data_IF_009211212083
#
_entry.id   IF_009211212083
#
_cell.length_a   1.000
_cell.length_b   1.000
_cell.length_c   1.000
_cell.angle_alpha   90.00
_cell.angle_beta   90.00
_cell.angle_gamma   90.00
#
_symmetry.space_group_name_H-M   'P 1'
#
loop_
_entity.id
_entity.type
_entity.pdbx_description
1 polymer ?
#
# COMPACT_ATOMS: atom_id res chain seq x y z
N UNK A 1 9.81 27.98 23.51
CA UNK A 1 9.02 27.01 23.17
C UNK A 1 9.45 26.04 23.54
N UNK A 2 8.85 25.49 25.24
CA UNK A 2 9.37 24.38 25.99
C UNK A 2 9.10 23.03 25.17
N UNK A 3 10.41 22.18 25.02
CA UNK A 3 10.28 20.96 24.24
C UNK A 3 9.68 20.29 25.42
N UNK A 4 8.56 18.87 25.10
CA UNK A 4 8.43 18.03 25.63
C UNK A 4 9.81 17.05 26.20
N UNK A 5 9.16 16.52 27.68
CA UNK A 5 10.39 15.58 27.79
C UNK A 5 10.00 14.22 27.07
N UNK A 6 8.70 14.06 26.77
CA UNK A 6 8.17 12.91 26.23
C UNK A 6 7.07 12.92 25.07
N UNK A 7 7.11 12.22 24.04
CA UNK A 7 6.33 12.85 23.10
C UNK A 7 5.41 11.65 23.52
N UNK A 8 3.58 12.05 22.72
CA UNK A 8 2.81 10.87 22.64
C UNK A 8 2.92 10.39 22.17
N UNK A 9 2.15 8.92 22.65
CA UNK A 9 2.32 7.56 22.01
C UNK A 9 1.37 7.57 20.74
N UNK A 10 1.71 7.05 19.51
CA UNK A 10 0.57 6.34 18.57
C UNK A 10 0.52 5.08 18.48
N UNK A 11 -0.83 4.64 18.72
CA UNK A 11 -1.36 3.37 19.21
C UNK A 11 -1.84 2.54 17.28
N UNK A 12 -2.36 1.43 17.88
CA UNK A 12 -3.03 0.53 16.47
C UNK A 12 -1.57 -0.10 15.79
N UNK A 13 -0.24 0.14 16.37
CA UNK A 13 0.64 -0.98 15.61
C UNK A 13 1.18 -2.06 16.13
N UNK A 14 0.43 -2.42 17.16
CA UNK A 14 0.88 -3.68 17.98
C UNK A 14 0.76 -4.92 16.61
N UNK A 15 0.16 -4.81 15.97
CA UNK A 15 -0.37 -5.82 14.70
C UNK A 15 1.00 -6.57 13.87
N UNK A 16 1.78 -5.28 13.79
CA UNK A 16 2.80 -4.65 13.01
C UNK A 16 4.38 -4.73 13.65
N UNK A 17 4.74 -5.32 14.64
CA UNK A 17 5.65 -4.81 15.79
C UNK A 17 6.08 -3.89 16.29
N UNK A 18 4.87 -3.16 16.98
CA UNK A 18 4.16 -2.14 17.68
C UNK A 18 4.25 -2.66 19.17
N UNK A 19 4.17 -1.92 20.19
CA UNK A 19 3.78 -1.97 21.64
C UNK A 19 2.26 -1.88 21.38
N UNK A 20 1.51 -2.89 22.24
CA UNK A 20 0.27 -2.01 22.94
C UNK A 20 -0.64 -1.38 23.11
N UNK A 21 0.52 -0.56 24.02
CA UNK A 21 0.72 0.27 25.12
C UNK A 21 1.35 1.92 23.89
N UNK A 22 1.14 1.66 22.70
CA UNK A 22 1.89 2.56 21.93
C UNK A 22 3.37 2.88 21.88
N UNK A 23 3.72 3.51 20.64
CA UNK A 23 5.24 3.71 20.03
C UNK A 23 5.37 4.98 19.46
N UNK A 24 6.44 5.53 19.78
CA UNK A 24 6.83 7.05 19.97
C UNK A 24 7.26 6.89 18.44
N UNK A 25 7.62 8.27 17.55
CA UNK A 25 8.16 8.37 16.62
C UNK A 25 9.25 9.06 17.46
N UNK A 26 9.61 10.19 18.29
CA UNK A 26 11.13 10.78 18.62
C UNK A 26 10.41 9.93 19.74
N UNK A 27 11.65 9.61 20.43
CA UNK A 27 12.07 8.32 21.12
C UNK A 27 13.75 8.47 21.77
N UNK A 28 14.34 8.99 23.13
CA UNK A 28 15.30 9.00 23.56
C UNK A 28 14.96 8.53 25.02
N UNK A 29 15.19 7.06 24.96
CA UNK A 29 14.99 6.07 26.37
C UNK A 29 16.52 5.53 26.86
N UNK A 30 17.68 5.86 26.26
CA UNK A 30 19.11 5.76 26.70
C UNK A 30 20.19 6.76 26.59
N UNK A 31 20.40 6.78 27.77
CA UNK A 31 21.80 8.01 27.95
C UNK A 31 22.82 8.57 26.79
N UNK A 32 23.10 7.28 26.14
CA UNK A 32 23.50 7.45 24.38
C UNK A 32 22.98 7.93 23.65
N UNK A 33 21.75 8.37 23.75
CA UNK A 33 21.14 9.10 23.01
C UNK A 33 20.71 10.84 22.90
N UNK A 34 21.58 11.17 24.17
CA UNK A 34 21.47 12.76 24.77
C UNK A 34 22.54 13.07 24.34
N UNK A 35 22.14 14.26 24.15
CA UNK A 35 23.57 15.53 23.66
C UNK A 35 23.34 16.94 24.33
N UNK A 36 24.18 17.53 24.36
CA UNK A 36 24.00 19.08 24.48
C UNK A 36 23.38 19.72 25.83
N UNK A 37 23.46 18.26 27.04
CA UNK A 37 23.03 18.49 28.19
C UNK A 37 21.26 17.99 27.60
N UNK A 38 20.54 17.83 26.63
CA UNK A 38 19.62 17.45 26.28
C UNK A 38 19.24 16.15 26.74
N UNK A 39 18.04 15.73 27.43
CA UNK A 39 17.30 14.55 27.98
C UNK A 39 16.22 14.15 27.19
N UNK A 40 15.69 12.82 26.93
CA UNK A 40 15.07 12.13 26.02
C UNK A 40 14.40 12.97 24.85
N UNK A 41 13.08 13.62 24.82
CA UNK A 41 12.72 14.06 23.24
C UNK A 41 13.20 15.58 23.36
N UNK A 42 13.67 16.06 24.33
CA UNK A 42 14.38 16.95 24.23
C UNK A 42 15.76 17.18 23.65
N UNK A 43 16.52 16.48 23.13
CA UNK A 43 17.04 15.90 21.95
C UNK A 43 16.75 16.15 20.49
N UNK A 44 15.76 16.35 20.47
CA UNK A 44 14.68 16.71 19.23
C UNK A 44 13.50 17.28 19.54
N UNK A 45 13.47 18.64 19.85
CA UNK A 45 12.91 20.15 20.52
C UNK A 45 11.46 20.32 19.44
N UNK A 46 10.51 19.53 20.41
CA UNK A 46 9.15 19.89 19.41
C UNK A 46 8.48 20.49 20.92
N UNK A 47 7.41 21.28 20.23
CA UNK A 47 6.01 21.84 21.39
C UNK A 47 5.16 20.81 21.37
N UNK A 48 4.86 20.78 22.47
CA UNK A 48 3.69 20.14 22.77
C UNK A 48 2.71 20.18 22.08
N UNK A 49 1.83 21.45 21.45
CA UNK A 49 1.57 21.44 20.30
C UNK A 49 1.10 21.07 19.47
N UNK A 50 2.60 20.67 18.88
CA UNK A 50 3.23 19.71 17.48
C UNK A 50 2.98 18.75 17.87
N UNK A 51 3.51 18.02 18.77
CA UNK A 51 3.76 16.64 19.01
C UNK A 51 2.56 15.99 19.26
N UNK A 52 1.21 16.57 19.84
CA UNK A 52 0.03 16.49 19.93
C UNK A 52 -1.07 16.39 18.56
N UNK A 53 -0.12 17.49 18.00
CA UNK A 53 -1.12 17.45 16.30
C UNK A 53 -0.63 16.11 15.51
N UNK A 54 0.69 15.72 15.63
CA UNK A 54 0.98 14.92 14.15
C UNK A 54 0.77 13.58 15.08
N UNK A 55 0.62 13.37 16.39
CA UNK A 55 0.28 12.13 17.08
C UNK A 55 -1.00 12.02 16.96
N UNK A 56 -1.72 13.11 16.86
CA UNK A 56 -3.78 12.80 16.73
C UNK A 56 -3.81 12.85 15.28
N UNK A 57 -3.17 13.44 14.64
CA UNK A 57 -3.61 12.88 13.29
C UNK A 57 -3.15 11.44 12.78
N UNK A 58 -2.04 11.11 13.68
CA UNK A 58 -1.33 9.09 12.77
C UNK A 58 -2.27 8.18 13.42
N UNK A 59 -2.67 8.85 14.48
CA UNK A 59 -4.03 7.69 15.03
C UNK A 59 -5.20 7.47 14.81
N UNK A 60 -5.62 8.90 14.12
CA UNK A 60 -7.05 9.11 13.21
C UNK A 60 -6.51 8.29 11.59
N UNK A 61 -4.98 8.65 11.23
CA UNK A 61 -5.13 7.78 10.27
C UNK A 61 -4.97 6.53 9.90
N UNK A 62 -4.40 5.86 11.02
CA UNK A 62 -4.10 4.16 11.44
C UNK A 62 -5.70 3.99 11.61
N UNK A 63 -6.57 4.63 12.43
CA UNK A 63 -7.93 4.12 12.67
C UNK A 63 -8.62 4.22 11.36
N UNK A 64 -8.91 4.93 10.71
CA UNK A 64 -9.84 5.36 9.60
C UNK A 64 -9.11 4.79 8.66
N UNK A 65 -8.08 4.99 7.79
CA UNK A 65 -7.77 4.00 7.13
C UNK A 65 -6.23 3.28 6.92
N UNK A 66 -5.99 3.25 8.26
CA UNK A 66 -5.17 1.96 8.19
C UNK A 66 -5.01 0.69 7.78
N UNK A 67 -4.46 0.76 6.81
CA UNK A 67 -4.00 -0.85 6.18
C UNK A 67 -3.06 -2.11 6.51
N UNK A 68 -3.49 -3.18 6.55
CA UNK A 68 -2.22 -3.99 7.03
C UNK A 68 -1.57 -4.47 5.73
N UNK A 69 -0.57 -4.51 4.89
CA UNK A 69 0.11 -4.73 4.17
C UNK A 69 1.72 -5.61 4.79
N UNK A 70 1.22 -7.07 4.97
CA UNK A 70 2.06 -7.42 5.04
C UNK A 70 2.56 -7.27 7.07
N UNK A 71 3.58 -7.10 7.56
CA UNK A 71 4.20 -6.56 8.45
C UNK A 71 4.14 -5.06 8.65
N UNK A 72 3.18 -4.66 7.80
CA UNK A 72 3.62 -2.78 8.33
C UNK A 72 1.82 -2.67 7.93
N UNK A 73 1.41 -1.32 8.29
CA UNK A 73 0.42 -0.54 8.06
C UNK A 73 0.58 0.52 7.32
N UNK A 74 0.11 0.39 6.10
CA UNK A 74 -0.23 1.85 5.00
C UNK A 74 -1.53 2.57 5.68
N UNK A 75 -1.09 3.52 5.43
CA UNK A 75 -2.25 4.69 6.23
C UNK A 75 -1.56 5.92 5.08
N UNK A 76 -2.95 6.80 3.99
CA UNK A 76 -2.65 7.63 3.11
C UNK A 76 -4.03 8.73 2.98
N UNK A 77 -4.12 9.85 2.91
CA UNK A 77 -4.48 11.26 3.05
C UNK A 77 -4.20 12.32 1.64
N UNK A 78 -4.72 13.01 1.37
CA UNK A 78 -5.34 13.78 -0.12
C UNK A 78 -5.39 14.96 0.84
N UNK A 79 -4.14 15.73 -0.19
CA UNK A 79 -3.77 17.37 0.41
C UNK A 79 -5.55 18.77 0.08
N UNK A 80 -6.07 18.17 -0.50
CA UNK A 80 -7.29 19.20 -0.24
C UNK A 80 -8.57 17.79 -0.02
N UNK A 81 -9.32 18.47 0.89
CA UNK A 81 -10.85 17.82 1.44
C UNK A 81 -11.46 17.42 -0.25
N UNK A 82 -11.71 16.44 -0.16
CA UNK A 82 -12.54 15.46 -1.28
C UNK A 82 -14.14 15.95 -0.56
N UNK A 83 -14.78 16.20 -1.62
CA UNK A 83 -16.00 16.95 -1.55
C UNK A 83 -17.53 15.76 -1.43
N UNK A 84 -16.75 14.61 -1.41
CA UNK A 84 -17.49 13.51 -1.07
C UNK A 84 -16.52 12.30 -0.42
N UNK A 85 -16.99 11.47 0.27
CA UNK A 85 -16.50 10.38 0.85
C UNK A 85 -15.61 9.77 -0.42
N UNK A 86 -15.20 9.06 -0.54
CA UNK A 86 -14.36 7.98 -1.49
C UNK A 86 -14.91 6.87 -1.25
N UNK A 87 -16.46 6.50 -1.58
CA UNK A 87 -17.15 5.37 -1.74
C UNK A 87 -15.59 4.38 -2.50
N UNK A 88 -14.82 5.09 -3.29
CA UNK A 88 -14.28 4.54 -4.32
C UNK A 88 -12.25 4.82 -4.41
N UNK A 89 -12.09 4.81 -3.04
CA UNK A 89 -10.85 5.31 -2.87
C UNK A 89 -9.13 4.15 -3.51
N UNK A 90 -9.01 4.70 -4.19
CA UNK A 90 -7.77 4.25 -5.11
C UNK A 90 -6.77 3.46 -4.67
N UNK A 91 -6.70 3.48 -3.45
CA UNK A 91 -5.68 2.77 -2.82
C UNK A 91 -6.39 1.40 -1.92
N UNK A 92 -7.36 2.01 -1.80
CA UNK A 92 -8.62 0.64 -0.70
C UNK A 92 -9.07 -0.17 -1.68
N UNK A 93 -9.17 -0.30 -3.56
CA UNK A 93 -9.28 -1.00 -4.19
C UNK A 93 -8.39 -2.02 -4.39
N UNK A 94 -6.93 -2.07 -3.97
CA UNK A 94 -5.99 -2.78 -3.81
C UNK A 94 -5.91 -3.59 -2.94
N UNK A 95 -6.78 -3.49 -2.09
CA UNK A 95 -7.01 -4.39 -0.54
C UNK A 95 -8.16 -4.79 -0.75
N UNK A 96 -8.98 -4.33 -0.80
CA UNK A 96 -10.83 -5.15 -0.95
C UNK A 96 -11.44 -4.47 -2.38
N UNK A 97 -11.32 -4.93 -3.17
CA UNK A 97 -12.23 -5.01 -4.28
C UNK A 97 -13.52 -4.70 -3.88
N UNK A 98 -14.66 -4.36 -4.86
CA UNK A 98 -16.06 -3.75 -4.44
C UNK A 98 -15.87 -5.42 -4.37
N UNK A 99 -16.99 -5.99 -3.74
CA UNK A 99 -17.23 -7.51 -4.35
C UNK A 99 -18.49 -7.37 -5.09
N UNK A 100 -19.11 -6.25 -5.11
CA UNK A 100 -20.36 -5.79 -5.85
C UNK A 100 -20.42 -5.78 -7.19
N UNK A 101 -19.28 -6.37 -8.10
CA UNK A 101 -19.95 -6.51 -9.36
C UNK A 101 -18.69 -7.02 -10.14
N UNK A 102 -19.26 -7.79 -11.20
CA UNK A 102 -18.24 -9.41 -11.78
C UNK A 102 -16.54 -8.20 -12.54
N UNK A 103 -16.93 -6.63 -12.45
CA UNK A 103 -15.79 -6.39 -12.60
C UNK A 103 -15.38 -5.47 -11.86
N UNK A 104 -16.01 -5.42 -10.51
CA UNK A 104 -15.90 -4.32 -9.26
C UNK A 104 -14.67 -3.50 -9.43
N UNK A 105 -13.45 -3.68 -8.80
CA UNK A 105 -12.52 -2.66 -8.67
C UNK A 105 -11.74 -1.90 -10.34
N UNK A 106 -12.19 -3.20 -10.82
CA UNK A 106 -11.60 -2.67 -12.43
C UNK A 106 -12.71 -1.53 -13.39
N UNK A 107 -13.63 -1.89 -12.70
CA UNK A 107 -15.02 -0.68 -13.67
C UNK A 107 -15.01 0.23 -12.15
N UNK A 108 -14.67 0.19 -10.98
CA UNK A 108 -15.01 1.28 -10.30
C UNK A 108 -13.67 2.34 -10.64
N UNK A 109 -12.60 1.74 -11.02
CA UNK A 109 -11.09 2.95 -11.54
C UNK A 109 -11.17 3.36 -12.79
N UNK A 110 -11.71 2.64 -13.73
CA UNK A 110 -12.14 3.23 -14.83
C UNK A 110 -13.52 4.38 -14.89
N UNK A 111 -14.10 4.11 -14.08
CA UNK A 111 -15.27 5.09 -14.20
C UNK A 111 -14.74 6.32 -13.66
N UNK A 112 -13.82 6.20 -12.14
CA UNK A 112 -13.16 7.66 -11.04
C UNK A 112 -12.40 8.00 -12.51
N UNK A 113 -11.25 7.49 -13.06
CA UNK A 113 -10.75 7.91 -14.12
C UNK A 113 -11.63 8.91 -15.32
N UNK A 114 -12.91 8.29 -16.53
CA UNK A 114 -13.00 8.91 -16.96
C UNK A 114 -13.88 9.97 -16.08
N UNK A 115 -14.28 10.19 -15.04
CA UNK A 115 -15.37 11.20 -14.25
C UNK A 115 -14.25 12.51 -14.33
N UNK A 116 -12.77 11.87 -13.96
CA UNK A 116 -12.20 13.26 -13.93
C UNK A 116 -11.22 13.26 -15.54
N UNK A 117 -11.37 12.78 -16.46
CA UNK A 117 -11.31 13.39 -17.58
C UNK A 117 -11.96 13.84 -18.21
N UNK A 118 -13.47 13.62 -18.00
CA UNK A 118 -14.98 14.20 -18.72
C UNK A 118 -14.82 15.76 -18.04
N UNK A 119 -13.89 16.20 -16.77
CA UNK A 119 -14.69 17.36 -15.97
C UNK A 119 -15.63 17.22 -15.20
N UNK A 120 -15.92 16.17 -14.69
CA UNK A 120 -16.86 16.29 -13.69
C UNK A 120 -16.59 16.13 -12.07
N UNK A 121 -15.31 15.53 -11.59
CA UNK A 121 -14.30 15.67 -10.46
C UNK A 121 -13.09 16.24 -10.91
N UNK A 122 -13.44 17.81 -11.27
CA UNK A 122 -12.28 18.65 -11.48
C UNK A 122 -11.33 18.61 -9.88
N UNK A 123 -11.98 18.62 -8.40
CA UNK A 123 -11.21 18.13 -7.41
C UNK A 123 -10.54 17.13 -6.71
N UNK A 124 -10.33 16.21 -8.25
CA UNK A 124 -9.48 15.25 -8.03
C UNK A 124 -8.56 15.35 -8.95
N UNK A 125 -8.55 16.07 -9.90
CA UNK A 125 -7.87 16.10 -11.15
C UNK A 125 -6.66 16.57 -10.47
N UNK A 126 -6.17 18.05 -10.08
CA UNK A 126 -5.35 18.77 -9.21
C UNK A 126 -4.73 18.43 -7.94
N UNK A 127 -5.47 17.49 -7.12
CA UNK A 127 -5.19 16.99 -5.95
C UNK A 127 -3.60 16.02 -6.05
N UNK A 128 -3.39 15.83 -4.99
CA UNK A 128 -2.15 14.95 -4.48
C UNK A 128 -2.72 14.09 -3.14
N UNK A 129 -1.84 13.09 -3.83
CA UNK A 129 -1.99 11.84 -2.30
C UNK A 129 -0.91 11.79 -1.56
N UNK A 130 -0.81 11.93 -0.65
CA UNK A 130 -0.20 11.04 0.47
C UNK A 130 0.14 9.84 0.80
N UNK A 131 1.12 8.47 0.99
CA UNK A 131 0.96 7.73 2.00
C UNK A 131 1.93 7.31 2.59
N UNK A 132 1.82 6.84 4.03
CA UNK A 132 2.80 6.60 4.97
C UNK A 132 2.74 4.82 5.46
N UNK A 133 3.69 4.09 5.39
CA UNK A 133 3.73 2.75 5.86
C UNK A 133 4.83 2.74 6.60
N UNK A 134 3.91 1.96 7.53
CA UNK A 134 4.05 2.08 9.53
C UNK A 134 4.95 0.81 9.70
N UNK A 135 5.52 0.77 10.98
CA UNK A 135 5.62 -0.40 11.25
C UNK A 135 6.15 -0.42 13.01
N UNK A 136 5.45 -1.22 13.95
CA UNK A 136 6.55 -0.99 15.60
C UNK A 136 7.78 -1.81 15.29
N UNK A 137 8.58 -1.28 16.46
CA UNK A 137 9.85 -1.63 16.66
C UNK A 137 10.24 -1.58 18.08
N UNK A 138 10.56 -2.13 19.13
CA UNK A 138 10.85 -1.95 20.27
C UNK A 138 10.04 -0.49 21.08
N UNK A 139 8.58 -0.16 20.80
CA UNK A 139 8.80 1.21 21.40
C UNK A 139 8.19 1.92 20.83
N UNK A 140 9.17 2.06 19.30
CA UNK A 140 9.56 3.01 18.15
C UNK A 140 8.18 2.69 17.25
N UNK A 141 7.90 4.07 16.24
CA UNK A 141 7.15 3.94 15.27
C UNK A 141 8.41 3.70 14.15
N UNK A 142 8.41 3.02 13.15
CA UNK A 142 9.47 3.34 12.01
C UNK A 142 8.21 3.48 10.66
N UNK A 143 8.89 4.66 10.43
CA UNK A 143 8.81 4.99 8.64
C UNK A 143 9.47 3.96 8.35
N UNK A 144 8.92 3.25 7.17
CA UNK A 144 9.27 1.92 6.37
C UNK A 144 8.78 2.98 4.86
N UNK A 145 8.39 3.75 4.67
CA UNK A 145 8.16 4.34 3.43
C UNK A 145 7.23 6.05 3.20
N UNK A 146 7.56 6.50 2.75
CA UNK A 146 6.99 8.17 2.30
C UNK A 146 6.72 7.90 0.74
N UNK A 147 5.09 7.93 0.36
CA UNK A 147 5.07 7.96 -0.85
C UNK A 147 4.17 8.98 -1.33
N UNK A 148 4.21 9.98 -2.07
CA UNK A 148 3.32 11.02 -2.87
C UNK A 148 2.98 11.01 -4.20
N UNK A 149 2.11 11.93 -4.94
CA UNK A 149 1.94 12.38 -6.17
C UNK A 149 0.67 12.69 -6.48
N UNK A 150 0.34 12.87 -7.45
CA UNK A 150 -0.84 13.11 -8.31
C UNK A 150 -2.03 11.85 -7.92
N UNK A 151 -2.96 12.56 -7.46
CA UNK A 151 -4.38 11.86 -7.61
C UNK A 151 -4.55 10.78 -8.65
N UNK A 152 -4.50 11.98 -10.08
CA UNK A 152 -4.88 11.54 -11.54
C UNK A 152 -4.07 10.55 -11.81
N UNK A 153 -2.80 10.35 -11.58
CA UNK A 153 -1.35 9.51 -11.93
C UNK A 153 -1.92 8.40 -11.19
N UNK A 154 -1.87 8.75 -9.60
CA UNK A 154 -2.34 6.89 -8.70
C UNK A 154 -3.76 6.31 -9.39
N UNK A 155 -4.69 6.88 -9.86
CA UNK A 155 -6.06 6.63 -10.47
C UNK A 155 -5.47 5.95 -11.84
N UNK A 156 -4.62 6.52 -12.88
CA UNK A 156 -4.34 5.56 -14.11
C UNK A 156 -3.32 4.76 -13.54
N UNK A 157 -2.41 4.51 -12.80
CA UNK A 157 -1.20 3.22 -12.25
C UNK A 157 -2.44 2.18 -11.67
N UNK A 158 -3.05 2.76 -11.22
CA UNK A 158 -4.23 1.25 -10.95
C UNK A 158 -4.71 0.92 -11.52
N UNK A 159 -5.34 1.47 -12.27
CA UNK A 159 -6.60 1.24 -13.52
C UNK A 159 -5.51 0.11 -14.51
N UNK A 160 -3.92 0.96 -15.15
CA UNK A 160 -3.07 -0.05 -15.46
C UNK A 160 -2.57 -0.95 -15.20
N UNK A 161 -2.65 -1.35 -13.71
CA UNK A 161 -2.14 -2.45 -12.98
C UNK A 161 -3.62 -3.50 -13.18
N UNK A 162 -4.50 -3.20 -13.02
CA UNK A 162 -5.73 -4.23 -13.30
C UNK A 162 -5.86 -4.76 -14.23
N UNK A 163 -5.97 -3.56 -15.18
CA UNK A 163 -5.63 -4.10 -16.72
C UNK A 163 -4.34 -5.03 -16.99
N UNK A 164 -3.22 -4.68 -16.92
CA UNK A 164 -2.06 -5.59 -16.59
C UNK A 164 -2.76 -7.18 -16.35
N UNK A 165 -3.12 -7.32 -15.48
CA UNK A 165 -3.41 -8.74 -14.85
C UNK A 165 -4.59 -9.18 -15.27
N UNK A 166 -5.63 -8.81 -16.36
CA UNK A 166 -6.96 -9.29 -16.82
C UNK A 166 -6.25 -9.96 -17.82
N UNK A 167 -6.65 -11.18 -17.60
CA UNK A 167 -6.84 -12.46 -18.20
C UNK A 167 -8.27 -13.18 -18.78
N UNK A 168 -8.39 -14.17 -19.42
CA UNK A 168 -9.39 -15.01 -19.71
C UNK A 168 -9.30 -15.95 -18.84
N UNK A 169 -10.23 -16.06 -18.27
CA UNK A 169 -10.73 -17.31 -17.07
C UNK A 169 -10.19 -18.50 -17.72
N UNK A 170 -9.95 -19.81 -16.93
CA UNK A 170 -9.72 -20.87 -17.56
C UNK A 170 -10.85 -21.50 -18.41
N UNK A 171 -11.70 -21.71 -18.05
CA UNK A 171 -13.27 -22.18 -18.84
C UNK A 171 -13.43 -21.71 -20.29
N UNK A 172 -12.68 -20.21 -20.73
CA UNK A 172 -12.36 -19.78 -21.80
C UNK A 172 -14.01 -18.44 -21.87
N UNK A 173 -14.39 -18.03 -20.83
CA UNK A 173 -16.28 -17.78 -20.85
C UNK A 173 -15.58 -16.19 -20.62
N UNK A 174 -15.50 -15.59 -19.84
CA UNK A 174 -15.50 -14.38 -19.43
C UNK A 174 -13.71 -13.96 -18.97
N UNK A 175 -13.47 -12.73 -18.43
CA UNK A 175 -11.92 -12.04 -18.13
C UNK A 175 -12.32 -12.46 -16.63
N UNK A 176 -11.02 -13.23 -15.95
CA UNK A 176 -10.71 -12.77 -14.52
C UNK A 176 -11.11 -11.51 -13.96
N UNK A 177 -11.87 -11.41 -12.62
CA UNK A 177 -12.38 -10.53 -11.79
C UNK A 177 -10.80 -9.62 -11.04
N UNK A 178 -10.75 -8.92 -11.46
CA UNK A 178 -9.36 -7.92 -10.89
C UNK A 178 -8.62 -8.51 -9.52
N UNK A 179 -7.62 -8.91 -9.57
CA UNK A 179 -7.02 -9.63 -8.11
C UNK A 179 -6.55 -8.84 -7.11
N UNK A 180 -6.84 -9.51 -6.03
CA UNK A 180 -6.54 -8.24 -4.46
C UNK A 180 -4.84 -8.37 -4.73
N UNK A 181 -4.42 -7.14 -4.14
CA UNK A 181 -2.94 -6.96 -4.06
C UNK A 181 -2.46 -8.13 -3.52
N UNK A 182 -2.75 -8.96 -2.25
CA UNK A 182 -2.27 -9.77 -1.51
C UNK A 182 -3.14 -11.19 -2.37
N UNK A 183 -3.63 -11.46 -2.73
CA UNK A 183 -3.75 -12.67 -4.01
C UNK A 183 -2.63 -12.76 -5.06
N UNK A 184 -1.85 -11.32 -5.92
CA UNK A 184 -1.18 -11.59 -6.63
C UNK A 184 0.72 -11.48 -5.75
N UNK A 185 0.69 -11.07 -4.36
CA UNK A 185 1.85 -11.09 -3.72
C UNK A 185 1.84 -12.33 -3.14
N UNK A 186 0.80 -12.96 -2.47
CA UNK A 186 0.62 -14.50 -2.36
C UNK A 186 0.95 -15.57 -3.37
N UNK A 187 0.68 -15.08 -4.56
CA UNK A 187 0.64 -16.00 -5.91
C UNK A 187 2.34 -16.49 -6.02
N UNK A 188 3.24 -15.66 -5.19
CA UNK A 188 4.73 -15.85 -5.53
C UNK A 188 5.58 -16.51 -4.52
N UNK A 189 4.77 -17.00 -3.19
CA UNK A 189 5.52 -17.83 -2.39
C UNK A 189 4.46 -19.45 -1.92
N UNK A 190 4.98 -19.92 -1.00
CA UNK A 190 3.81 -21.13 -0.55
C UNK A 190 3.27 -20.57 0.65
N UNK A 191 3.52 -19.71 1.41
CA UNK A 191 2.69 -19.39 2.79
C UNK A 191 2.74 -18.33 2.49
N UNK A 192 2.22 -16.80 2.17
CA UNK A 192 2.15 -15.46 2.68
C UNK A 192 3.56 -15.15 3.52
N UNK A 193 3.41 -15.68 4.78
CA UNK A 193 4.67 -14.83 5.86
C UNK A 193 6.25 -15.34 5.23
N UNK A 194 6.33 -16.14 3.80
CA UNK A 194 7.62 -16.42 3.61
C UNK A 194 8.15 -14.97 2.14
N UNK A 195 6.83 -14.36 2.35
CA UNK A 195 7.29 -13.46 1.15
C UNK A 195 7.82 -12.50 2.08
N UNK A 196 9.60 -12.23 1.41
CA UNK A 196 9.69 -11.25 2.20
C UNK A 196 9.62 -9.34 1.84
N UNK A 197 9.75 -8.79 3.32
CA UNK A 197 9.12 -7.49 2.99
C UNK A 197 9.53 -6.43 2.28
N UNK A 198 10.68 -6.06 1.66
CA UNK A 198 11.05 -5.48 0.57
C UNK A 198 10.61 -5.72 -0.53
N UNK A 199 10.17 -7.04 -0.98
CA UNK A 199 9.87 -7.51 -2.39
C UNK A 199 8.16 -7.44 -2.32
N UNK A 200 7.40 -6.89 -0.89
CA UNK A 200 6.16 -6.75 -0.73
C UNK A 200 5.86 -5.73 -1.11
N UNK A 201 7.22 -4.53 -0.44
CA UNK A 201 7.18 -2.95 -0.72
C UNK A 201 7.16 -2.89 -2.26
N UNK A 202 8.20 -3.66 -2.72
CA UNK A 202 8.51 -3.44 -4.09
C UNK A 202 7.27 -3.46 -5.34
N UNK A 203 6.43 -4.67 -5.07
CA UNK A 203 5.40 -5.24 -5.41
C UNK A 203 4.45 -3.58 -5.21
N UNK A 204 3.96 -3.35 -4.40
CA UNK A 204 3.10 -2.31 -3.79
C UNK A 204 3.69 -1.01 -4.33
N UNK A 205 4.69 -0.63 -4.67
CA UNK A 205 4.93 0.54 -5.37
C UNK A 205 5.10 0.14 -7.28
N UNK A 206 5.27 -0.95 -7.39
CA UNK A 206 4.96 -1.48 -9.09
C UNK A 206 3.44 -1.50 -9.29
N UNK A 207 2.53 -1.17 -8.84
CA UNK A 207 1.18 -1.22 -8.24
C UNK A 207 0.98 0.18 -8.58
N UNK A 208 0.99 1.18 -7.40
CA UNK A 208 1.00 2.49 -7.58
C UNK A 208 1.57 3.38 -8.52
N UNK A 209 2.83 3.07 -8.98
CA UNK A 209 4.00 3.69 -9.51
C UNK A 209 3.90 3.48 -11.41
N UNK A 210 3.05 2.03 -11.60
CA UNK A 210 3.05 1.68 -12.98
C UNK A 210 4.83 1.55 -13.28
N UNK A 211 5.75 1.30 -12.29
CA UNK A 211 6.72 0.50 -12.86
C UNK A 211 7.13 -0.71 -13.14
N UNK A 212 8.11 -1.21 -13.85
CA UNK A 212 8.17 -2.60 -14.16
C UNK A 212 8.28 -3.59 -13.26
N UNK A 213 6.77 -4.32 -13.37
CA UNK A 213 7.34 -5.67 -12.63
C UNK A 213 8.67 -6.13 -12.49
N UNK A 214 9.18 -7.03 -11.13
CA UNK A 214 10.70 -6.81 -10.27
C UNK A 214 10.62 -8.80 -10.97
N UNK A 215 12.12 -8.81 -11.29
CA UNK A 215 12.57 -9.80 -12.60
C UNK A 215 12.31 -10.95 -11.69
N UNK A 216 12.58 -10.81 -9.54
CA UNK A 216 12.45 -11.74 -8.77
C UNK A 216 11.03 -12.48 -8.92
N UNK A 217 10.43 -11.18 -8.69
CA UNK A 217 8.45 -11.55 -8.43
C UNK A 217 8.19 -12.37 -10.04
N UNK A 218 9.04 -12.09 -11.61
CA UNK A 218 8.12 -13.47 -12.44
C UNK A 218 9.15 -14.87 -11.82
N UNK A 219 10.51 -15.12 -11.44
CA UNK A 219 11.39 -15.89 -11.37
C UNK A 219 10.46 -17.08 -10.48
N UNK A 220 10.03 -16.12 -9.26
CA UNK A 220 8.97 -16.90 -8.20
C UNK A 220 7.76 -17.43 -9.19
N UNK A 221 7.24 -16.79 -9.44
CA UNK A 221 5.76 -16.95 -10.50
C UNK A 221 6.37 -18.04 -11.39
N UNK A 222 7.45 -18.05 -12.15
CA UNK A 222 7.64 -19.26 -12.67
C UNK A 222 7.64 -20.38 -12.14
N UNK A 223 8.60 -20.22 -11.24
CA UNK A 223 8.54 -21.59 -9.92
C UNK A 223 7.42 -22.07 -9.78
N UNK A 224 6.63 -21.07 -9.06
CA UNK A 224 4.87 -22.27 -8.34
C UNK A 224 4.39 -22.62 -9.57
N UNK A 225 4.66 -21.66 -11.02
CA UNK A 225 3.67 -22.10 -11.70
C UNK A 225 3.98 -23.40 -12.02
N UNK A 226 5.24 -23.94 -12.43
CA UNK A 226 5.65 -25.50 -12.85
C UNK A 226 5.60 -26.54 -11.13
N UNK A 227 5.65 -26.16 -10.57
CA UNK A 227 4.97 -26.86 -9.32
C UNK A 227 3.70 -27.40 -9.32
N UNK A 228 3.07 -26.19 -9.47
CA UNK A 228 1.59 -26.62 -9.07
C UNK A 228 1.45 -27.58 -10.85
N UNK A 229 1.91 -27.29 -11.99
CA UNK A 229 1.54 -28.45 -12.83
C UNK A 229 2.14 -29.65 -12.46
N UNK A 230 3.34 -29.94 -11.68
CA UNK A 230 3.92 -31.41 -11.52
C UNK A 230 2.93 -31.66 -10.18
N UNK A 231 2.21 -30.81 -9.46
CA UNK A 231 1.52 -31.43 -8.63
C UNK A 231 0.45 -31.98 -8.83
N UNK A 232 -0.27 -31.80 -10.54
CA UNK A 232 -1.77 -31.51 -11.08
C UNK A 232 -2.67 -30.42 -10.40
N UNK A 233 -2.21 -29.57 -9.73
CA UNK A 233 -2.56 -27.84 -9.01
C UNK A 233 -3.33 -27.11 -10.46
N UNK A 234 -4.51 -26.34 -10.12
CA UNK A 234 -5.02 -25.76 -10.96
C UNK A 234 -4.51 -24.85 -11.31
N UNK A 235 -3.62 -24.26 -12.35
CA UNK A 235 -2.80 -22.89 -12.35
C UNK A 235 -3.65 -21.76 -11.71
N UNK A 236 -2.84 -20.81 -10.92
CA UNK A 236 -3.90 -19.54 -9.90
C UNK A 236 -3.78 -18.73 -10.96
N UNK A 237 -4.63 -17.72 -11.39
CA UNK A 237 -4.93 -16.84 -12.37
C UNK A 237 -4.17 -15.78 -11.64
N UNK A 238 -4.00 -14.80 -10.36
CA UNK A 238 -3.31 -13.80 -10.41
C UNK A 238 -1.86 -14.36 -10.60
N UNK A 239 -1.29 -15.45 -10.50
CA UNK A 239 0.26 -15.97 -10.91
C UNK A 239 0.26 -15.84 -12.31
N UNK A 240 -0.82 -16.47 -13.80
CA UNK A 240 -0.70 -16.34 -14.86
C UNK A 240 -0.86 -14.72 -14.94
N UNK A 241 -1.60 -13.61 -14.29
CA UNK A 241 -1.72 -12.54 -14.56
C UNK A 241 -0.40 -12.00 -14.70
N UNK A 242 0.53 -12.00 -13.41
CA UNK A 242 1.45 -11.65 -12.99
C UNK A 242 2.91 -11.65 -13.86
N UNK A 243 2.90 -12.88 -14.77
CA UNK A 243 3.93 -13.42 -15.73
C UNK A 243 3.26 -12.44 -16.63
N UNK A 244 1.91 -12.30 -17.17
CA UNK A 244 1.39 -11.44 -18.47
C UNK A 244 1.68 -10.10 -17.84
N UNK A 245 1.63 -9.12 -16.99
CA UNK A 245 1.57 -8.23 -16.85
C UNK A 245 3.50 -7.35 -16.91
N UNK A 246 4.57 -8.70 -16.67
CA UNK A 246 5.73 -8.55 -17.12
C UNK A 246 6.08 -8.19 -18.12
N UNK A 247 5.33 -9.08 -19.28
CA UNK A 247 5.97 -9.07 -20.46
C UNK A 247 5.18 -7.54 -21.15
N UNK A 248 3.88 -7.60 -20.87
CA UNK A 248 3.30 -6.45 -21.12
C UNK A 248 4.19 -4.88 -21.08
N UNK A 249 4.40 -4.88 -19.76
CA UNK A 249 4.96 -3.75 -19.37
C UNK A 249 6.46 -3.98 -19.76
N UNK A 250 7.22 -4.55 -20.30
CA UNK A 250 8.61 -4.57 -20.80
C UNK A 250 8.21 -4.91 -22.97
N UNK A 251 6.90 -4.13 -23.08
CA UNK A 251 6.55 -3.48 -24.34
C UNK A 251 6.14 -4.78 -25.23
N UNK A 252 5.74 -6.11 -24.80
CA UNK A 252 5.49 -7.06 -25.49
C UNK A 252 3.84 -6.97 -25.69
N UNK A 253 3.38 -6.66 -26.89
CA UNK A 253 2.02 -6.35 -27.13
C UNK A 253 1.04 -8.08 -27.68
N UNK A 254 1.60 -8.91 -27.53
CA UNK A 254 0.78 -10.47 -27.99
C UNK A 254 0.64 -11.28 -26.70
N UNK A 255 0.91 -10.66 -25.54
CA UNK A 255 0.58 -11.70 -24.48
C UNK A 255 -0.66 -11.63 -23.88
#
# INVERSE_FOLDING_TARGET
>A
MTPLESHPKIKGLAGVGGQASGDVIVGMDKGAFQSYGFKKSQNAAMSEQVANKYVAALNFLIEQNGSRLGNSIITHWYKETLSAPVEDDPLAWLETPPENQEAGALLASKKMLNAIQSGERPDLANNQYYALMLSGAAGRVMIRDWIEGSFTDLVKNINQWFDDFSIIARDGNKLTQAPKFMAVAGALVRDLKDLPAPQLQQLWHTAINNSFIPYNALSQATLRARIDIINNNSPLHARMGLIKAYHCRKGDKHM
#
